data_IF_386818636822
#
_entry.id   IF_386818636822
#
_cell.length_a   1.000
_cell.length_b   1.000
_cell.length_c   1.000
_cell.angle_alpha   90.00
_cell.angle_beta   90.00
_cell.angle_gamma   90.00
#
_symmetry.space_group_name_H-M   'P 1'
#
loop_
_entity.id
_entity.type
_entity.pdbx_description
1 polymer ?
#
# COMPACT_ATOMS: atom_id res chain seq x y z
N UNK A 1 -20.34 11.91 -8.09
CA UNK A 1 -19.73 11.34 -9.18
C UNK A 1 -18.48 12.06 -9.33
N UNK A 2 -18.16 11.12 -9.34
CA UNK A 2 -16.31 11.71 -9.25
C UNK A 2 -15.33 11.13 -11.03
N UNK A 3 -15.21 12.75 -11.35
CA UNK A 3 -14.25 12.57 -12.82
C UNK A 3 -12.66 12.97 -11.97
N UNK A 4 -11.90 11.76 -13.20
CA UNK A 4 -11.10 11.70 -13.47
C UNK A 4 -10.91 12.41 -14.63
N UNK A 5 -9.82 13.24 -14.32
CA UNK A 5 -9.08 14.38 -15.49
C UNK A 5 -7.71 13.99 -15.53
N UNK A 6 -7.13 13.02 -16.71
CA UNK A 6 -5.82 12.71 -16.52
C UNK A 6 -5.31 13.70 -17.61
N UNK A 7 -5.17 15.19 -17.08
CA UNK A 7 -4.37 16.38 -17.71
C UNK A 7 -2.90 16.13 -18.75
N UNK A 8 -2.58 15.60 -19.59
CA UNK A 8 -1.14 15.29 -20.16
C UNK A 8 -1.34 16.57 -21.09
N UNK A 9 -0.32 17.27 -20.30
CA UNK A 9 0.24 18.95 -20.78
C UNK A 9 1.46 19.01 -21.46
N UNK A 10 1.33 18.77 -22.99
CA UNK A 10 3.12 18.60 -23.69
C UNK A 10 4.07 20.35 -23.55
N UNK A 11 3.43 21.06 -22.73
CA UNK A 11 3.79 22.44 -22.51
C UNK A 11 4.16 22.88 -20.93
N UNK A 12 5.14 22.00 -20.38
CA UNK A 12 6.11 22.62 -19.57
C UNK A 12 6.53 23.99 -19.60
N UNK A 13 7.39 25.07 -20.59
CA UNK A 13 7.30 26.05 -21.16
C UNK A 13 5.87 27.12 -20.54
N UNK A 14 5.13 26.92 -20.61
CA UNK A 14 3.96 28.05 -19.81
C UNK A 14 3.49 27.69 -18.25
N UNK A 15 3.76 26.94 -17.91
CA UNK A 15 3.99 27.10 -16.19
C UNK A 15 5.61 27.73 -16.11
N UNK A 16 6.38 27.52 -16.46
CA UNK A 16 7.32 28.75 -16.19
C UNK A 16 7.46 29.92 -16.29
N UNK A 17 6.67 30.45 -17.28
CA UNK A 17 6.89 31.71 -17.85
C UNK A 17 5.72 32.39 -16.70
N UNK A 18 4.85 31.67 -15.97
CA UNK A 18 3.81 31.90 -15.35
C UNK A 18 4.69 32.29 -13.78
N UNK A 19 5.53 31.40 -13.36
CA UNK A 19 6.21 31.49 -12.01
C UNK A 19 7.42 32.63 -12.04
N UNK A 20 8.35 32.80 -13.37
CA UNK A 20 8.88 34.21 -13.11
C UNK A 20 8.51 35.51 -13.06
N UNK A 21 7.14 35.36 -13.49
CA UNK A 21 6.15 36.94 -13.60
C UNK A 21 5.71 37.43 -12.19
N UNK A 22 5.66 36.36 -10.85
CA UNK A 22 5.33 36.47 -9.26
C UNK A 22 6.24 36.39 -8.48
N UNK A 23 7.62 37.28 -8.95
CA UNK A 23 9.21 37.66 -8.06
C UNK A 23 8.85 37.38 -6.34
N UNK A 24 8.49 36.58 -5.87
CA UNK A 24 9.10 36.88 -4.33
C UNK A 24 9.54 34.76 -3.94
N UNK A 25 10.32 34.71 -4.13
CA UNK A 25 10.62 33.26 -3.22
C UNK A 25 10.64 31.93 -4.48
N UNK A 26 11.61 31.99 -5.11
CA UNK A 26 11.32 30.27 -5.72
C UNK A 26 12.87 29.83 -6.07
N UNK A 27 13.42 29.24 -5.59
CA UNK A 27 14.78 28.56 -6.34
C UNK A 27 13.99 27.41 -6.05
N UNK A 28 13.79 26.74 -7.65
CA UNK A 28 13.17 25.28 -7.88
C UNK A 28 14.17 24.78 -9.20
N UNK A 29 14.62 23.90 -8.95
CA UNK A 29 14.99 22.86 -9.77
C UNK A 29 14.08 21.85 -10.25
N UNK A 30 14.10 21.68 -11.59
CA UNK A 30 12.49 21.27 -11.33
C UNK A 30 12.89 19.45 -11.62
N UNK A 31 12.64 18.61 -11.31
CA UNK A 31 12.79 16.92 -11.68
C UNK A 31 11.49 16.17 -11.09
N UNK A 32 10.42 15.62 -12.47
CA UNK A 32 9.72 14.93 -11.91
C UNK A 32 8.28 15.63 -11.93
N UNK A 33 6.62 14.49 -12.49
CA UNK A 33 6.20 14.87 -13.52
C UNK A 33 4.43 14.45 -13.14
N UNK A 34 4.56 14.47 -11.53
CA UNK A 34 3.09 14.69 -11.25
C UNK A 34 2.65 15.41 -9.71
N UNK A 35 1.39 15.89 -9.90
CA UNK A 35 1.00 17.17 -8.62
C UNK A 35 -0.07 16.13 -8.35
N UNK A 36 -0.59 15.57 -6.92
CA UNK A 36 -1.70 15.54 -6.35
C UNK A 36 -2.16 16.72 -5.25
N UNK A 37 -3.78 17.21 -5.34
CA UNK A 37 -4.40 17.87 -4.05
C UNK A 37 -5.39 16.70 -3.69
N UNK A 38 -5.36 17.16 -2.78
CA UNK A 38 -6.64 16.48 -1.59
C UNK A 38 -7.40 17.61 -1.12
N UNK A 39 -8.30 17.94 -1.28
CA UNK A 39 -9.52 19.05 -1.06
C UNK A 39 -10.18 18.19 -0.01
N UNK A 40 -10.36 18.81 1.14
CA UNK A 40 -12.06 18.80 1.92
C UNK A 40 -12.50 20.25 2.33
N UNK A 41 -14.46 20.27 1.96
CA UNK A 41 -14.82 21.63 2.48
C UNK A 41 -15.88 20.68 3.50
N UNK A 42 -15.66 21.88 4.72
CA UNK A 42 -17.03 21.77 5.61
C UNK A 42 -17.88 23.21 5.29
N UNK A 43 -19.09 22.49 5.25
CA UNK A 43 -20.43 23.46 6.05
C UNK A 43 -20.96 24.58 5.03
N UNK A 44 -22.51 24.28 4.15
CA UNK A 44 -23.44 25.18 3.82
C UNK A 44 -23.01 26.85 3.81
N UNK A 45 -23.29 27.40 2.55
CA UNK A 45 -24.06 27.81 2.29
C UNK A 45 -24.48 27.93 0.96
N UNK A 46 -25.81 28.06 1.08
CA UNK A 46 -26.70 27.97 -0.53
C UNK A 46 -26.18 28.95 -1.17
N UNK A 47 -25.53 28.59 -2.34
CA UNK A 47 -25.12 28.91 -4.25
C UNK A 47 -26.03 28.92 -4.85
N UNK A 48 -27.22 29.56 -5.29
CA UNK A 48 -27.69 29.39 -6.54
C UNK A 48 -27.06 29.46 -7.82
N UNK A 49 -26.61 28.57 -8.17
CA UNK A 49 -26.60 28.32 -9.76
C UNK A 49 -26.02 26.90 -9.91
N UNK A 50 -26.52 26.17 -11.08
CA UNK A 50 -25.70 25.02 -11.48
C UNK A 50 -24.69 24.86 -11.96
N UNK A 51 -23.57 24.09 -11.65
CA UNK A 51 -22.54 23.91 -12.01
C UNK A 51 -22.56 23.39 -13.75
N UNK A 52 -22.55 24.53 -15.09
CA UNK A 52 -22.66 23.74 -16.11
C UNK A 52 -21.66 22.63 -16.27
N UNK A 53 -21.83 22.00 -17.28
CA UNK A 53 -21.13 20.47 -17.61
C UNK A 53 -19.55 21.40 -18.20
N UNK A 54 -18.66 20.75 -18.01
CA UNK A 54 -17.19 20.64 -18.38
C UNK A 54 -16.89 20.42 -19.57
N UNK A 55 -17.38 21.05 -20.85
CA UNK A 55 -16.79 21.31 -22.32
C UNK A 55 -15.57 22.04 -23.03
N UNK A 56 -15.28 22.89 -21.96
CA UNK A 56 -13.87 23.58 -22.36
C UNK A 56 -12.36 24.27 -21.56
N UNK A 57 -11.65 24.19 -22.28
CA UNK A 57 -10.11 24.74 -21.48
C UNK A 57 -10.34 25.76 -21.05
N UNK A 58 -11.00 26.88 -21.14
CA UNK A 58 -11.22 27.99 -20.22
C UNK A 58 -11.67 28.10 -18.72
N UNK A 59 -12.86 26.49 -18.25
CA UNK A 59 -13.49 26.37 -17.05
C UNK A 59 -12.01 25.99 -16.27
N UNK A 60 -11.00 25.57 -16.66
CA UNK A 60 -10.07 24.64 -16.31
C UNK A 60 -9.07 26.10 -15.26
N UNK A 61 -8.87 27.12 -16.13
CA UNK A 61 -8.37 28.29 -15.43
C UNK A 61 -8.61 28.77 -14.21
N UNK A 62 -10.22 29.09 -14.87
CA UNK A 62 -10.94 29.37 -13.72
C UNK A 62 -11.26 28.87 -12.29
N UNK A 63 -10.76 27.37 -12.74
CA UNK A 63 -11.15 26.17 -11.24
C UNK A 63 -9.81 26.75 -10.45
N UNK A 64 -8.28 26.69 -11.62
CA UNK A 64 -7.27 26.90 -10.77
C UNK A 64 -7.18 28.15 -9.83
N UNK A 65 -7.59 29.38 -10.70
CA UNK A 65 -7.73 30.41 -9.41
C UNK A 65 -8.43 30.40 -8.67
N UNK A 66 -9.89 29.54 -8.44
CA UNK A 66 -10.52 29.68 -7.55
C UNK A 66 -9.37 28.64 -6.17
N UNK A 67 -8.91 27.95 -7.08
CA UNK A 67 -8.20 26.99 -5.58
C UNK A 67 -6.96 27.68 -5.11
N UNK A 68 -6.16 28.63 -6.07
CA UNK A 68 -5.24 29.84 -5.61
C UNK A 68 -5.64 30.57 -4.44
N UNK A 69 -7.05 31.09 -4.67
CA UNK A 69 -7.32 32.30 -3.58
C UNK A 69 -7.62 31.85 -2.77
N UNK A 70 -8.29 30.33 -2.50
CA UNK A 70 -8.78 29.77 -1.49
C UNK A 70 -7.52 29.35 -0.36
N UNK A 71 -6.55 29.19 -1.35
CA UNK A 71 -5.29 28.97 -0.57
C UNK A 71 -4.75 29.95 0.21
N UNK A 72 -4.53 31.12 -0.25
CA UNK A 72 -4.09 32.33 0.34
C UNK A 72 -5.09 32.81 1.43
N UNK A 73 -6.60 32.77 1.67
CA UNK A 73 -7.17 32.57 2.56
C UNK A 73 -7.33 31.79 3.84
N UNK A 74 -6.34 30.17 3.77
CA UNK A 74 -6.37 29.79 4.75
C UNK A 74 -4.83 29.47 5.44
N UNK A 75 -3.96 30.42 4.99
CA UNK A 75 -3.02 30.43 5.32
C UNK A 75 -2.90 31.62 6.76
N UNK A 76 -4.14 32.34 7.42
CA UNK A 76 -4.06 33.28 8.67
C UNK A 76 -4.91 32.19 10.04
N UNK A 77 -4.98 30.92 9.94
CA UNK A 77 -5.38 30.29 11.12
C UNK A 77 -4.29 29.55 11.44
N UNK A 78 -3.23 29.45 12.28
CA UNK A 78 -2.44 28.41 12.73
C UNK A 78 -2.95 27.00 12.73
N UNK A 79 -2.58 25.96 12.28
CA UNK A 79 -2.27 24.75 12.67
C UNK A 79 -1.03 24.44 12.77
N UNK A 80 -0.69 23.99 13.54
CA UNK A 80 0.85 23.15 13.60
C UNK A 80 0.39 21.66 13.03
N UNK A 81 0.48 21.15 11.79
CA UNK A 81 0.45 20.07 11.58
C UNK A 81 1.78 19.51 11.53
N UNK A 82 2.38 18.60 12.61
CA UNK A 82 3.73 17.80 12.90
C UNK A 82 3.85 16.96 11.46
N UNK A 83 4.47 17.36 10.82
CA UNK A 83 4.83 16.10 9.31
C UNK A 83 5.59 15.26 9.69
N UNK A 84 4.93 14.49 10.62
CA UNK A 84 6.07 13.26 11.03
C UNK A 84 6.61 12.22 9.73
N UNK A 85 7.45 12.60 8.99
CA UNK A 85 8.11 12.32 8.00
C UNK A 85 9.05 10.92 8.66
N UNK A 86 8.38 9.41 8.15
CA UNK A 86 8.58 8.51 8.78
C UNK A 86 9.52 7.84 7.81
N UNK A 87 10.45 7.29 7.84
CA UNK A 87 11.82 6.61 7.12
C UNK A 87 11.19 5.13 6.83
N UNK A 88 10.84 4.56 5.96
CA UNK A 88 10.80 3.44 6.09
C UNK A 88 11.18 2.73 4.79
N UNK A 89 12.27 1.74 5.06
CA UNK A 89 13.17 0.98 3.87
C UNK A 89 13.82 1.83 2.55
N UNK A 90 14.62 2.30 3.58
CA UNK A 90 15.63 3.68 2.84
C UNK A 90 16.44 2.69 1.58
N UNK A 91 15.77 2.03 0.78
CA UNK A 91 16.43 1.33 -0.75
C UNK A 91 16.04 2.36 -1.43
N UNK A 92 17.40 3.09 -1.70
CA UNK A 92 17.36 3.89 -2.44
C UNK A 92 17.13 3.67 -3.87
N UNK A 93 16.54 4.63 -5.18
CA UNK A 93 16.49 3.77 -6.25
C UNK A 93 17.39 3.64 -6.95
N UNK A 94 18.69 3.72 -6.63
CA UNK A 94 19.99 4.27 -7.02
C UNK A 94 20.57 2.07 -6.31
N UNK A 95 20.09 1.84 -5.05
CA UNK A 95 20.34 0.69 -4.41
C UNK A 95 19.64 -0.67 -5.31
N UNK A 96 18.34 -0.20 -6.00
CA UNK A 96 17.81 -1.31 -6.98
C UNK A 96 18.18 -2.09 -7.93
N UNK A 97 18.49 -2.95 -7.77
CA UNK A 97 19.46 -3.70 -9.09
C UNK A 97 18.55 -3.19 -10.62
N UNK A 98 19.29 -2.63 -11.08
CA UNK A 98 19.17 -2.33 -12.40
C UNK A 98 19.08 -3.68 -13.70
N UNK A 99 18.36 -4.60 -13.30
CA UNK A 99 17.69 -6.03 -14.11
C UNK A 99 16.89 -5.76 -15.03
N UNK A 100 17.08 -5.90 -15.56
CA UNK A 100 16.21 -5.48 -17.54
C UNK A 100 15.03 -6.75 -16.96
N UNK A 101 13.94 -7.26 -17.17
CA UNK A 101 12.91 -7.90 -17.69
C UNK A 101 13.41 -9.10 -18.54
N UNK A 102 14.78 -8.35 -19.46
CA UNK A 102 15.03 -9.48 -21.11
C UNK A 102 16.35 -10.23 -20.58
N UNK A 103 16.88 -9.54 -19.09
CA UNK A 103 17.90 -10.07 -18.82
C UNK A 103 17.55 -11.41 -18.04
N UNK A 104 16.42 -11.31 -16.64
CA UNK A 104 15.65 -12.08 -16.09
C UNK A 104 15.42 -13.39 -16.70
N UNK A 105 14.45 -13.19 -17.90
CA UNK A 105 13.88 -13.82 -19.03
C UNK A 105 15.39 -14.70 -19.66
N UNK A 106 16.28 -13.88 -19.89
CA UNK A 106 17.11 -14.76 -20.93
C UNK A 106 18.11 -15.66 -19.76
N UNK A 107 18.48 -15.42 -18.65
CA UNK A 107 19.07 -16.05 -17.65
C UNK A 107 18.29 -17.52 -17.41
N UNK A 108 16.79 -17.10 -17.32
CA UNK A 108 16.35 -18.57 -16.46
C UNK A 108 16.04 -19.25 -17.90
N UNK A 109 15.76 -18.99 -19.26
CA UNK A 109 16.05 -19.65 -20.23
C UNK A 109 17.26 -20.64 -20.55
N UNK A 110 18.78 -19.75 -20.12
CA UNK A 110 19.97 -20.34 -19.81
C UNK A 110 19.90 -21.27 -18.96
N UNK A 111 19.35 -21.64 -17.91
CA UNK A 111 18.86 -22.34 -17.18
C UNK A 111 17.62 -23.57 -17.05
N UNK A 112 17.23 -23.49 -18.34
CA UNK A 112 16.35 -24.98 -18.46
C UNK A 112 14.88 -24.61 -17.26
N UNK A 113 14.81 -23.48 -17.40
CA UNK A 113 13.33 -23.26 -16.25
C UNK A 113 12.00 -22.43 -16.56
N UNK A 114 11.42 -23.27 -16.42
CA UNK A 114 9.91 -22.41 -17.15
C UNK A 114 9.73 -21.72 -16.03
N UNK A 115 8.74 -20.42 -16.21
CA UNK A 115 8.21 -19.46 -15.95
C UNK A 115 6.82 -19.09 -16.38
N UNK A 116 6.29 -18.45 -15.57
CA UNK A 116 5.21 -17.85 -15.37
C UNK A 116 5.15 -16.14 -15.51
N UNK A 117 4.49 -15.80 -16.87
CA UNK A 117 4.56 -14.14 -16.75
C UNK A 117 3.46 -13.57 -15.94
N UNK A 118 3.71 -12.84 -14.77
CA UNK A 118 2.74 -12.14 -13.60
C UNK A 118 2.98 -11.10 -13.98
N UNK A 119 1.72 -9.89 -13.18
CA UNK A 119 1.71 -8.91 -13.37
C UNK A 119 2.89 -7.86 -13.17
N UNK A 120 3.35 -8.07 -12.03
CA UNK A 120 4.83 -7.67 -11.54
C UNK A 120 6.09 -8.27 -10.99
N UNK A 121 5.98 -9.70 -11.97
CA UNK A 121 6.44 -10.83 -11.29
C UNK A 121 6.55 -11.60 -12.17
N UNK A 122 8.25 -12.01 -12.76
CA UNK A 122 8.21 -13.80 -13.14
C UNK A 122 8.18 -14.54 -12.25
N UNK A 123 7.40 -15.57 -12.16
CA UNK A 123 6.76 -16.74 -11.40
C UNK A 123 7.76 -18.10 -11.75
N UNK A 124 8.20 -18.90 -10.96
CA UNK A 124 9.07 -20.10 -10.98
C UNK A 124 8.93 -21.02 -9.88
N UNK A 125 9.35 -21.86 -9.52
CA UNK A 125 9.13 -22.86 -9.11
C UNK A 125 9.82 -22.75 -8.06
N UNK A 126 9.86 -22.74 -6.48
CA UNK A 126 11.27 -22.44 -5.51
C UNK A 126 12.11 -23.63 -5.47
N UNK A 127 13.20 -22.95 -5.92
CA UNK A 127 14.41 -24.18 -5.64
C UNK A 127 14.95 -24.43 -4.16
N UNK A 128 14.28 -23.53 -3.29
CA UNK A 128 14.78 -23.80 -1.75
C UNK A 128 14.10 -24.82 -1.57
N UNK A 129 12.64 -24.70 -1.87
CA UNK A 129 11.41 -25.59 -1.05
C UNK A 129 11.80 -26.76 -1.41
N UNK A 130 12.11 -27.41 -2.52
CA UNK A 130 12.17 -28.49 -2.88
C UNK A 130 13.34 -29.42 -2.18
N UNK A 131 14.30 -28.92 -1.64
CA UNK A 131 15.21 -29.06 -0.53
C UNK A 131 14.85 -29.20 0.71
N UNK A 132 13.63 -28.79 1.06
CA UNK A 132 12.90 -28.49 2.07
C UNK A 132 12.26 -29.56 3.01
N UNK A 133 11.82 -30.11 1.85
CA UNK A 133 10.17 -31.20 1.95
C UNK A 133 10.32 -32.47 1.55
N UNK A 134 10.36 -33.74 2.63
CA UNK A 134 10.62 -35.16 1.80
C UNK A 134 9.44 -35.17 0.55
N UNK A 135 9.17 -35.72 -0.29
CA UNK A 135 8.45 -35.83 -1.32
C UNK A 135 7.23 -36.36 -1.49
N UNK A 136 6.80 -36.65 -0.18
CA UNK A 136 5.94 -37.47 0.33
C UNK A 136 4.41 -37.16 0.49
N UNK A 137 4.78 -35.71 1.09
CA UNK A 137 3.61 -34.62 1.76
C UNK A 137 3.50 -33.36 1.58
N UNK A 138 3.27 -32.67 0.68
CA UNK A 138 2.84 -31.75 0.07
C UNK A 138 2.28 -31.12 -1.22
N UNK A 139 1.05 -30.26 -1.22
CA UNK A 139 0.32 -30.08 -1.80
C UNK A 139 0.95 -28.58 -2.67
N UNK A 140 1.25 -28.71 -4.28
CA UNK A 140 1.63 -27.75 -5.05
C UNK A 140 2.94 -27.20 -4.82
N UNK A 141 3.46 -26.98 -6.31
CA UNK A 141 4.91 -26.58 -6.57
C UNK A 141 5.21 -25.12 -5.75
N UNK A 142 5.59 -25.10 -4.82
CA UNK A 142 5.76 -23.13 -4.06
C UNK A 142 6.22 -22.78 -4.72
N UNK A 143 5.81 -21.56 -5.04
CA UNK A 143 6.14 -20.67 -6.41
C UNK A 143 7.28 -19.55 -5.65
N UNK A 144 8.16 -19.13 -6.57
CA UNK A 144 9.12 -17.90 -6.29
C UNK A 144 8.93 -16.65 -7.27
N UNK A 145 8.48 -15.42 -6.48
CA UNK A 145 7.88 -14.62 -7.37
C UNK A 145 9.60 -13.39 -7.72
N UNK A 146 9.80 -13.13 -8.71
CA UNK A 146 11.11 -12.48 -8.93
C UNK A 146 10.28 -11.03 -9.60
N UNK A 147 10.36 -9.82 -8.93
CA UNK A 147 10.14 -8.69 -9.38
C UNK A 147 10.63 -7.92 -10.54
N UNK A 148 9.79 -7.56 -11.44
CA UNK A 148 10.64 -7.24 -12.83
C UNK A 148 10.92 -6.02 -13.15
N UNK A 149 11.19 -5.35 -12.05
CA UNK A 149 11.65 -3.94 -12.16
C UNK A 149 12.68 -4.33 -11.19
N UNK A 150 12.93 -4.44 -9.65
CA UNK A 150 14.05 -4.60 -9.29
C UNK A 150 14.75 -6.31 -9.00
N UNK A 151 14.25 -6.90 -9.98
CA UNK A 151 15.16 -8.41 -9.62
C UNK A 151 14.66 -9.08 -8.24
N UNK A 152 13.97 -8.33 -7.25
CA UNK A 152 14.09 -8.90 -5.83
C UNK A 152 13.09 -10.00 -6.03
N UNK A 153 13.69 -11.47 -5.49
CA UNK A 153 12.67 -12.57 -5.26
C UNK A 153 12.23 -12.70 -3.58
N UNK A 154 11.13 -13.47 -3.73
CA UNK A 154 10.31 -13.86 -2.36
C UNK A 154 9.70 -15.07 -2.56
N UNK A 155 9.84 -16.04 -2.10
CA UNK A 155 8.64 -17.34 -1.52
C UNK A 155 7.74 -17.22 -0.51
N UNK A 156 6.83 -16.95 -0.73
CA UNK A 156 5.89 -17.16 0.40
C UNK A 156 5.67 -17.96 1.15
N UNK A 157 6.17 -19.37 0.41
CA UNK A 157 6.15 -20.79 1.61
C UNK A 157 7.61 -21.05 2.24
N UNK A 158 8.78 -20.87 1.91
CA UNK A 158 9.72 -21.24 2.59
C UNK A 158 10.20 -19.69 3.62
N UNK A 159 9.97 -18.50 2.99
CA UNK A 159 10.67 -17.11 3.15
C UNK A 159 11.49 -16.61 3.01
N UNK A 160 12.19 -17.66 1.69
CA UNK A 160 13.38 -17.05 1.12
C UNK A 160 13.55 -16.07 0.31
N UNK A 161 13.45 -14.70 0.46
CA UNK A 161 13.51 -13.46 -0.41
C UNK A 161 15.08 -13.22 -0.65
N UNK A 162 15.75 -12.18 -1.49
CA UNK A 162 16.69 -11.25 -1.91
C UNK A 162 16.73 -10.92 -2.80
N UNK A 163 17.80 -10.31 -3.57
CA UNK A 163 18.56 -9.85 -4.81
C UNK A 163 18.60 -10.81 -6.24
N UNK A 164 17.99 -10.51 -7.13
CA UNK A 164 18.56 -11.35 -8.06
C UNK A 164 19.73 -12.30 -8.31
N UNK A 165 20.83 -11.43 -8.37
CA UNK A 165 22.15 -11.99 -8.21
C UNK A 165 22.45 -13.35 -7.44
N UNK A 166 21.86 -13.22 -6.05
CA UNK A 166 21.68 -14.55 -5.11
C UNK A 166 20.82 -15.71 -5.82
N UNK A 167 19.84 -15.42 -6.58
CA UNK A 167 19.10 -16.75 -6.78
C UNK A 167 19.82 -17.01 -8.20
N UNK A 168 20.08 -16.24 -9.09
CA UNK A 168 20.82 -16.40 -10.18
C UNK A 168 22.15 -17.66 -10.10
N UNK A 169 23.18 -17.22 -8.67
CA UNK A 169 24.11 -18.31 -8.39
C UNK A 169 23.49 -19.59 -8.43
N UNK A 170 22.55 -19.64 -7.70
CA UNK A 170 22.04 -20.99 -7.19
C UNK A 170 21.19 -21.26 -8.24
N UNK A 171 20.49 -21.02 -9.09
CA UNK A 171 19.71 -21.29 -10.38
C UNK A 171 21.10 -22.15 -11.56
N UNK A 172 22.39 -21.59 -11.61
CA UNK A 172 23.82 -21.84 -12.24
C UNK A 172 23.84 -23.09 -11.56
N UNK A 173 23.72 -23.19 -10.40
CA UNK A 173 24.20 -24.26 -9.35
C UNK A 173 23.78 -25.40 -9.79
N UNK A 174 22.28 -24.91 -9.57
CA UNK A 174 21.45 -26.45 -10.09
C UNK A 174 21.40 -26.67 -11.50
N UNK A 175 21.89 -25.99 -12.12
CA UNK A 175 22.16 -26.04 -13.59
C UNK A 175 23.15 -27.34 -14.07
N UNK A 176 24.41 -27.12 -13.14
CA UNK A 176 25.26 -27.53 -13.19
C UNK A 176 25.05 -29.26 -12.39
N UNK A 177 24.44 -29.21 -12.03
CA UNK A 177 23.89 -30.23 -10.51
C UNK A 177 24.71 -30.34 -9.35
N UNK A 178 25.39 -29.09 -8.99
CA UNK A 178 25.78 -28.49 -7.75
C UNK A 178 24.89 -28.13 -6.42
N UNK A 179 25.16 -28.91 -5.37
CA UNK A 179 24.56 -28.23 -4.00
C UNK A 179 24.59 -27.19 -3.97
N UNK A 180 23.35 -26.92 -3.53
CA UNK A 180 23.58 -25.21 -2.88
C UNK A 180 24.33 -25.25 -1.59
N UNK A 181 24.95 -24.14 -1.44
CA UNK A 181 25.65 -24.15 -0.24
C UNK A 181 24.53 -23.62 1.11
N UNK A 182 24.85 -24.22 2.16
CA UNK A 182 23.78 -24.10 3.40
C UNK A 182 23.73 -22.54 3.51
N UNK A 183 24.30 -21.68 3.36
CA UNK A 183 24.56 -20.46 3.59
C UNK A 183 23.47 -19.65 2.72
N UNK A 184 22.94 -20.21 1.59
CA UNK A 184 21.98 -19.68 0.67
C UNK A 184 20.34 -20.24 1.43
N UNK A 185 20.55 -21.43 2.03
CA UNK A 185 19.54 -22.21 2.82
C UNK A 185 18.94 -21.32 3.89
N UNK A 186 19.93 -20.44 4.54
CA UNK A 186 18.72 -19.95 5.94
C UNK A 186 18.11 -19.03 5.25
N UNK A 187 16.45 -19.28 6.00
CA UNK A 187 15.37 -18.49 5.71
C UNK A 187 15.58 -16.92 6.20
N UNK A 188 15.31 -15.39 5.99
CA UNK A 188 15.03 -14.55 6.95
C UNK A 188 14.57 -14.16 8.49
N UNK A 189 15.84 -15.09 9.26
CA UNK A 189 15.40 -14.91 10.86
C UNK A 189 14.85 -13.84 10.87
N UNK A 190 15.79 -12.40 10.54
CA UNK A 190 15.13 -11.53 11.52
C UNK A 190 14.06 -10.82 11.19
N UNK A 191 13.03 -10.99 10.07
CA UNK A 191 11.75 -10.83 10.10
C UNK A 191 10.82 -11.46 10.58
N UNK A 192 11.24 -12.85 11.42
CA UNK A 192 10.82 -13.26 12.14
C UNK A 192 10.29 -13.22 13.82
N UNK A 193 11.05 -12.03 13.87
CA UNK A 193 11.29 -11.66 15.65
C UNK A 193 10.10 -10.69 15.64
N UNK A 194 10.32 -9.23 14.71
CA UNK A 194 9.52 -8.60 14.77
C UNK A 194 7.95 -8.83 14.54
N UNK A 195 7.82 -9.62 13.53
CA UNK A 195 6.64 -10.18 13.21
C UNK A 195 6.02 -11.52 14.99
N UNK A 196 7.13 -12.51 15.47
CA UNK A 196 6.48 -12.88 16.60
C UNK A 196 6.05 -12.45 17.76
N UNK A 197 6.83 -11.17 17.63
CA UNK A 197 6.54 -10.11 18.59
C UNK A 197 5.46 -9.36 18.85
N UNK A 198 4.74 -9.08 17.50
CA UNK A 198 3.46 -8.33 16.72
C UNK A 198 2.48 -9.44 17.15
N UNK A 199 2.60 -10.56 16.70
CA UNK A 199 1.76 -11.76 16.83
C UNK A 199 1.29 -12.37 18.17
N UNK A 200 2.32 -12.41 18.90
CA UNK A 200 2.24 -12.56 20.78
C UNK A 200 1.22 -11.06 21.46
N UNK A 201 1.50 -9.70 20.76
CA UNK A 201 1.10 -8.41 20.96
C UNK A 201 -0.73 -8.47 20.86
N UNK A 202 -1.15 -9.00 19.51
CA UNK A 202 -2.05 -8.96 18.58
C UNK A 202 -2.82 -10.32 19.57
N UNK A 203 -2.64 -11.63 20.06
CA UNK A 203 -3.20 -12.33 20.93
C UNK A 203 -3.64 -12.10 22.60
N UNK A 204 -2.68 -10.80 22.60
CA UNK A 204 -3.10 -10.15 24.35
C UNK A 204 -4.16 -9.34 23.70
N UNK A 205 -3.87 -8.15 22.52
CA UNK A 205 -5.14 -7.69 22.34
C UNK A 205 -6.68 -8.45 22.69
N UNK A 206 -6.44 -9.80 21.62
CA UNK A 206 -7.83 -10.43 21.22
C UNK A 206 -8.07 -11.13 23.15
N UNK A 207 -7.83 -11.34 24.00
CA UNK A 207 -8.30 -11.09 24.87
C UNK A 207 -8.45 -10.01 26.29
N UNK A 208 -8.47 -9.03 25.72
CA UNK A 208 -8.62 -7.73 26.13
C UNK A 208 -9.47 -7.10 25.79
N UNK A 209 -9.51 -6.92 24.58
CA UNK A 209 -10.71 -6.04 23.76
C UNK A 209 -11.47 -7.20 22.69
N UNK A 210 -12.85 -6.79 22.51
CA UNK A 210 -13.33 -7.35 21.52
C UNK A 210 -13.53 -6.78 20.61
N UNK A 211 -14.24 -7.91 19.41
CA UNK A 211 -14.58 -7.48 17.92
C UNK A 211 -15.05 -6.56 17.73
N UNK A 212 -15.10 -5.52 16.64
CA UNK A 212 -15.88 -4.33 16.49
C UNK A 212 -17.31 -4.83 15.55
N UNK A 213 -17.35 -6.00 15.11
CA UNK A 213 -18.40 -6.83 14.74
C UNK A 213 -19.54 -7.15 16.36
N UNK A 214 -18.97 -7.05 17.69
CA UNK A 214 -20.01 -7.38 18.39
C UNK A 214 -20.41 -5.82 18.96
N UNK A 215 -19.86 -5.00 18.44
CA UNK A 215 -20.69 -2.98 18.99
C UNK A 215 -22.80 -3.42 18.24
N UNK A 216 -22.90 -2.89 19.28
CA UNK A 216 -24.57 -2.69 18.78
C UNK A 216 -24.43 -1.64 17.83
N UNK A 217 -25.20 -1.76 16.67
CA UNK A 217 -25.25 -0.78 15.08
C UNK A 217 -24.67 0.70 15.46
N UNK A 218 -25.59 1.40 16.51
CA UNK A 218 -25.94 2.89 16.91
C UNK A 218 -24.21 3.21 17.64
N UNK A 219 -23.33 2.45 18.09
CA UNK A 219 -22.03 2.47 18.26
C UNK A 219 -21.19 2.83 17.28
N UNK A 220 -21.60 1.68 16.67
CA UNK A 220 -21.11 1.50 15.20
C UNK A 220 -21.09 2.98 14.27
N UNK A 221 -22.06 3.34 14.21
CA UNK A 221 -22.38 4.48 13.50
C UNK A 221 -21.77 5.51 14.16
N UNK A 222 -21.31 5.47 15.30
CA UNK A 222 -21.04 6.80 16.51
C UNK A 222 -19.28 7.11 15.70
N UNK A 223 -18.90 5.61 15.86
CA UNK A 223 -16.87 5.42 15.65
C UNK A 223 -17.28 6.27 13.97
N UNK A 224 -17.91 5.69 12.99
CA UNK A 224 -17.89 5.55 11.64
C UNK A 224 -17.95 6.91 11.27
N UNK A 225 -19.07 8.09 12.01
CA UNK A 225 -19.42 9.11 12.12
C UNK A 225 -18.15 10.12 12.60
N UNK A 226 -17.29 9.61 13.48
CA UNK A 226 -16.22 10.42 13.93
C UNK A 226 -14.96 9.86 12.92
N UNK A 227 -14.70 9.04 11.95
CA UNK A 227 -14.04 8.74 11.49
C UNK A 227 -14.50 9.67 9.90
N UNK A 228 -15.54 10.48 9.96
CA UNK A 228 -15.72 10.86 8.97
C UNK A 228 -16.79 9.87 7.23
N UNK A 229 -17.32 9.31 8.07
CA UNK A 229 -17.47 7.67 7.10
C UNK A 229 -18.87 7.67 7.36
N UNK A 230 -19.62 9.09 7.19
CA UNK A 230 -21.16 7.98 7.69
C UNK A 230 -21.75 7.94 7.19
N UNK A 231 -21.91 7.52 5.89
CA UNK A 231 -22.30 6.65 4.86
C UNK A 231 -22.40 5.31 4.83
N UNK A 232 -21.18 4.81 6.24
CA UNK A 232 -20.68 3.17 5.96
C UNK A 232 -21.60 2.45 6.73
N UNK A 233 -22.16 1.46 6.44
CA UNK A 233 -22.84 -0.06 7.01
C UNK A 233 -22.26 -0.37 7.73
N UNK A 234 -22.86 -0.93 9.34
CA UNK A 234 -22.33 -1.84 9.80
C UNK A 234 -21.87 -3.07 9.42
N UNK A 235 -22.45 -3.15 8.86
CA UNK A 235 -21.91 -4.80 7.78
C UNK A 235 -20.40 -4.72 7.35
N UNK A 236 -19.76 -3.21 6.79
CA UNK A 236 -18.38 -3.30 6.53
C UNK A 236 -17.56 -4.03 7.83
N UNK A 237 -18.14 -3.45 8.95
CA UNK A 237 -16.90 -3.81 9.93
C UNK A 237 -16.97 -5.43 9.93
N UNK A 238 -17.70 -6.38 9.44
CA UNK A 238 -17.41 -7.79 9.20
C UNK A 238 -16.42 -7.91 8.35
N UNK A 239 -15.94 -7.50 7.56
CA UNK A 239 -14.68 -7.52 6.65
C UNK A 239 -13.30 -7.57 7.06
N UNK A 240 -13.10 -7.13 8.27
CA UNK A 240 -11.94 -6.76 8.92
C UNK A 240 -11.06 -7.58 9.97
N UNK A 241 -12.44 -8.34 10.51
CA UNK A 241 -11.93 -8.75 12.20
C UNK A 241 -11.10 -8.11 13.22
N UNK A 242 -11.76 -6.52 12.80
CA UNK A 242 -10.95 -5.35 13.72
C UNK A 242 -11.26 -5.53 15.22
N UNK A 243 -10.77 -5.34 16.17
CA UNK A 243 -10.73 -4.86 17.72
C UNK A 243 -10.71 -3.60 17.82
N UNK A 244 -11.84 -3.57 18.99
CA UNK A 244 -12.15 -2.07 19.85
C UNK A 244 -11.91 -2.31 21.17
N UNK A 245 -11.16 -1.19 21.57
CA UNK A 245 -10.77 -1.03 22.81
C UNK A 245 -11.99 -0.74 23.69
N UNK A 246 -12.20 -0.63 25.02
CA UNK A 246 -12.88 -0.75 26.13
C UNK A 246 -13.72 0.91 25.67
N UNK A 247 -13.17 2.06 25.31
CA UNK A 247 -13.56 3.15 25.11
C UNK A 247 -13.85 3.81 23.52
N UNK A 248 -13.58 2.51 22.72
CA UNK A 248 -14.29 3.11 21.53
C UNK A 248 -13.29 4.32 20.60
N UNK A 249 -12.29 4.59 21.33
CA UNK A 249 -11.50 5.16 20.82
C UNK A 249 -10.12 4.99 19.91
N UNK A 250 -10.37 3.92 20.17
CA UNK A 250 -8.98 3.11 18.87
C UNK A 250 -9.57 1.72 18.70
N UNK A 251 -8.82 1.66 17.06
CA UNK A 251 -8.98 0.53 16.39
C UNK A 251 -8.30 -0.41 16.07
N UNK A 252 -8.19 -1.56 15.90
CA UNK A 252 -6.93 -2.94 16.09
C UNK A 252 -7.40 -3.30 14.30
N UNK A 253 -6.24 -3.05 13.50
CA UNK A 253 -6.36 -4.17 12.20
C UNK A 253 -5.79 -5.12 12.00
N UNK A 254 -5.98 -6.43 11.90
CA UNK A 254 -4.84 -7.49 11.64
C UNK A 254 -4.51 -7.40 10.06
N UNK A 255 -2.91 -7.08 10.33
CA UNK A 255 -2.18 -7.57 8.76
C UNK A 255 -1.85 -9.01 8.56
N UNK A 256 -2.14 -9.49 7.24
CA UNK A 256 -1.86 -10.77 7.01
C UNK A 256 -0.36 -10.74 5.85
N UNK A 257 0.07 -11.52 5.53
CA UNK A 257 1.19 -12.01 4.74
C UNK A 257 0.03 -12.55 3.23
N UNK A 258 1.09 -12.92 2.20
CA UNK A 258 0.35 -13.32 1.27
C UNK A 258 -0.41 -14.94 1.94
N UNK A 259 0.62 -14.85 2.73
CA UNK A 259 0.35 -16.95 3.17
C UNK A 259 -1.19 -17.00 4.01
N UNK A 260 -1.77 -15.99 4.24
CA UNK A 260 -2.57 -15.53 5.02
C UNK A 260 -2.15 -15.45 6.46
N UNK A 261 -1.11 -15.68 7.22
CA UNK A 261 -0.68 -16.14 8.14
C UNK A 261 -0.56 -14.28 8.64
N UNK A 262 -0.54 -14.02 10.19
CA UNK A 262 -0.84 -12.90 11.04
C UNK A 262 0.63 -12.25 11.02
N UNK A 263 1.16 -10.88 10.41
CA UNK A 263 2.29 -10.93 10.27
C UNK A 263 2.34 -8.99 11.25
N UNK A 264 1.21 -8.53 11.26
CA UNK A 264 1.25 -7.39 12.12
C UNK A 264 -0.33 -6.76 12.54
N UNK A 265 -0.61 -5.72 13.13
CA UNK A 265 -1.41 -4.61 12.79
C UNK A 265 -1.64 -3.44 12.68
N UNK A 266 -2.21 -2.97 12.44
CA UNK A 266 -2.90 -1.41 12.50
C UNK A 266 -3.38 -1.02 13.35
N UNK A 267 -3.04 0.09 14.12
CA UNK A 267 -3.51 0.99 14.78
C UNK A 267 -4.51 2.42 14.69
N UNK A 268 -5.57 2.14 14.49
CA UNK A 268 -6.30 3.53 14.04
C UNK A 268 -7.06 4.56 15.19
N UNK A 269 -6.82 5.67 15.96
CA UNK A 269 -7.11 6.63 16.71
C UNK A 269 -8.48 7.03 16.07
N UNK A 270 -9.67 6.81 16.95
CA UNK A 270 -10.90 7.39 15.82
C UNK A 270 -10.97 8.92 15.79
N UNK A 271 -10.47 9.26 16.37
CA UNK A 271 -10.84 11.14 16.86
C UNK A 271 -9.67 11.74 16.34
N UNK A 272 -8.57 11.32 16.84
CA UNK A 272 -7.20 12.22 15.97
C UNK A 272 -7.24 11.44 14.33
N UNK A 273 -7.70 10.98 13.81
CA UNK A 273 -7.59 9.87 12.71
C UNK A 273 -6.32 8.64 12.59
N UNK A 274 -5.10 9.35 13.68
CA UNK A 274 -3.65 9.34 13.61
C UNK A 274 -3.64 7.25 13.35
N UNK A 275 -2.73 7.28 12.44
CA UNK A 275 -2.09 5.65 12.14
C UNK A 275 -0.91 5.39 12.76
N UNK A 276 -0.97 3.94 13.02
CA UNK A 276 0.11 3.51 13.56
C UNK A 276 0.50 2.07 12.89
N UNK A 277 1.12 1.30 12.80
CA UNK A 277 1.75 -0.23 12.48
C UNK A 277 2.58 -0.85 13.16
N UNK A 278 2.20 -1.50 13.86
CA UNK A 278 2.80 -3.04 14.62
C UNK A 278 3.65 -3.94 14.02
N UNK A 279 4.42 -4.44 13.89
CA UNK A 279 5.57 -3.78 13.82
C UNK A 279 5.48 -2.65 13.28
N UNK A 280 6.35 -1.62 13.74
CA UNK A 280 6.87 0.04 13.92
C UNK A 280 7.80 0.03 12.16
N UNK A 281 8.56 -1.37 11.84
CA UNK A 281 9.11 -1.47 10.88
C UNK A 281 9.30 -3.15 10.19
N UNK A 282 9.35 -2.92 8.89
CA UNK A 282 9.81 -4.48 8.45
C UNK A 282 8.24 -5.74 8.65
N UNK A 283 7.07 -4.51 8.75
CA UNK A 283 5.94 -5.19 8.54
C UNK A 283 5.42 -5.54 7.75
N UNK A 284 5.40 -7.29 7.12
CA UNK A 284 5.42 -7.78 5.84
C UNK A 284 3.68 -8.01 5.45
N UNK A 285 2.63 -7.53 6.41
CA UNK A 285 1.51 -7.94 6.38
C UNK A 285 0.54 -6.62 5.40
N UNK A 286 -0.54 -7.31 4.78
CA UNK A 286 -1.41 -5.96 4.29
C UNK A 286 -2.92 -6.21 4.79
N UNK A 287 -3.84 -5.08 5.19
CA UNK A 287 -4.61 -4.93 4.99
C UNK A 287 -5.72 -5.28 3.83
N UNK A 288 -6.48 -5.98 3.85
CA UNK A 288 -7.47 -6.09 3.05
C UNK A 288 -8.77 -6.64 3.22
N UNK A 289 -10.06 -5.78 2.75
CA UNK A 289 -11.17 -6.44 2.96
C UNK A 289 -11.61 -7.55 2.51
N UNK A 290 -11.94 -8.54 3.30
CA UNK A 290 -12.64 -10.14 2.91
C UNK A 290 -13.72 -9.51 2.34
N UNK A 291 -13.04 -9.92 0.90
CA UNK A 291 -14.23 -10.21 -0.25
C UNK A 291 -14.66 -12.03 -0.12
N UNK A 292 -15.55 -11.74 -0.38
CA UNK A 292 -16.95 -13.13 -0.18
C UNK A 292 -16.17 -14.40 -1.59
N UNK A 293 -16.96 -15.60 -1.48
CA UNK A 293 -16.60 -16.42 -2.57
C UNK A 293 -16.92 -15.76 -3.77
N UNK A 294 -16.12 -14.67 -4.52
CA UNK A 294 -16.32 -13.62 -5.78
C UNK A 294 -14.84 -14.45 -6.67
N UNK A 295 -15.58 -14.41 -7.80
CA UNK A 295 -14.59 -14.03 -9.00
C UNK A 295 -13.03 -13.35 -8.86
N UNK A 296 -11.79 -14.14 -8.78
CA UNK A 296 -10.38 -13.54 -8.56
C UNK A 296 -10.67 -12.16 -9.28
N UNK A 297 -10.39 -10.98 -8.58
CA UNK A 297 -10.33 -9.81 -8.76
C UNK A 297 -8.80 -9.40 -9.79
N UNK A 298 -9.15 -8.97 -11.18
CA UNK A 298 -8.05 -8.98 -12.14
C UNK A 298 -7.21 -7.36 -11.52
N UNK A 299 -8.21 -6.67 -11.24
CA UNK A 299 -7.31 -4.68 -10.47
C UNK A 299 -7.28 -4.91 -8.62
N UNK A 300 -6.61 -4.11 -8.69
CA UNK A 300 -6.22 -4.14 -7.18
C UNK A 300 -5.94 -2.22 -7.06
N UNK A 301 -6.86 -1.86 -6.17
CA UNK A 301 -6.39 -0.46 -5.47
C UNK A 301 -5.91 -0.08 -4.36
N UNK A 302 -4.98 0.19 -4.41
CA UNK A 302 -3.48 0.28 -3.14
C UNK A 302 -4.00 1.69 -2.62
N UNK A 303 -3.56 1.82 -1.27
CA UNK A 303 -4.61 2.84 -0.42
C UNK A 303 -3.65 3.21 0.92
N UNK A 304 -3.24 4.01 1.09
CA UNK A 304 -2.05 4.55 1.99
C UNK A 304 -2.85 4.60 3.60
N UNK A 305 -4.13 4.86 3.61
CA UNK A 305 -4.90 4.83 5.27
C UNK A 305 -5.96 3.54 5.50
N UNK A 306 -6.25 3.04 6.69
CA UNK A 306 -7.20 2.31 6.55
C UNK A 306 -8.48 2.79 6.60
N UNK A 307 -8.84 4.52 7.01
CA UNK A 307 -9.50 5.23 6.72
C UNK A 307 -10.35 5.20 4.94
N UNK A 308 -9.51 5.73 4.29
CA UNK A 308 -9.41 4.84 2.83
C UNK A 308 -9.96 3.28 2.53
N UNK A 309 -9.93 2.78 2.98
CA UNK A 309 -9.58 1.53 2.70
C UNK A 309 -11.38 1.14 3.09
N UNK A 310 -11.63 1.56 4.67
CA UNK A 310 -13.00 1.32 5.06
C UNK A 310 -14.14 2.13 4.28
N UNK A 311 -13.83 3.54 3.31
CA UNK A 311 -14.20 4.42 2.60
C UNK A 311 -14.76 3.56 1.52
N UNK A 312 -13.72 2.95 0.75
CA UNK A 312 -13.99 2.11 -0.46
C UNK A 312 -14.61 0.58 -0.16
N UNK A 313 -13.86 0.32 1.36
CA UNK A 313 -15.43 -1.48 1.36
C UNK A 313 -16.49 -0.91 1.95
N UNK A 314 -17.01 0.18 1.98
CA UNK A 314 -18.25 1.16 2.14
C UNK A 314 -19.09 1.07 0.40
N UNK A 315 -18.02 1.09 -0.64
CA UNK A 315 -18.86 1.14 -1.75
C UNK A 315 -18.76 0.01 -2.47
N UNK A 316 -18.78 -1.61 -2.38
CA UNK A 316 -18.64 -2.47 -2.99
C UNK A 316 -17.68 -2.50 -3.97
N UNK A 317 -16.62 -2.04 -3.99
CA UNK A 317 -15.69 -1.80 -5.78
C UNK A 317 -15.45 -3.22 -5.68
N UNK A 318 -15.67 -2.86 -7.61
CA UNK A 318 -15.15 -4.32 -8.44
C UNK A 318 -13.92 -4.85 -8.06
N UNK A 319 -13.06 -3.98 -7.69
CA UNK A 319 -11.54 -3.67 -7.51
C UNK A 319 -10.96 -4.36 -5.89
N UNK A 320 -9.62 -5.04 -5.89
CA UNK A 320 -9.40 -5.64 -4.80
C UNK A 320 -8.61 -3.93 -3.95
N UNK A 321 -9.35 -3.53 -2.99
CA UNK A 321 -8.71 -3.00 -2.10
C UNK A 321 -7.64 -3.23 -0.70
N UNK A 322 -6.24 -2.95 -1.37
CA UNK A 322 -5.52 -3.52 -0.30
C UNK A 322 -4.86 -1.98 -0.07
N UNK A 323 -4.88 -2.08 1.57
CA UNK A 323 -3.60 -1.18 2.43
C UNK A 323 -2.39 -1.30 2.63
N UNK A 324 -1.36 -0.54 2.46
CA UNK A 324 0.28 -0.56 3.18
C UNK A 324 0.11 -0.01 4.59
N UNK A 325 1.00 -1.76 4.67
CA UNK A 325 1.22 -0.84 6.38
C UNK A 325 1.63 0.11 6.67
N UNK A 326 2.37 0.50 6.06
CA UNK A 326 3.58 1.85 6.06
C UNK A 326 2.82 2.80 5.32
N UNK A 327 1.89 2.89 4.90
CA UNK A 327 1.56 3.78 3.80
C UNK A 327 1.84 3.83 2.19
N UNK A 328 1.81 5.32 1.87
CA UNK A 328 3.18 5.48 0.72
C UNK A 328 4.04 6.31 1.22
N UNK A 329 4.82 6.24 0.86
CA UNK A 329 6.46 7.38 1.63
C UNK A 329 5.73 9.15 0.23
N UNK A 330 5.58 9.80 1.19
CA UNK A 330 5.07 10.85 0.68
C UNK A 330 6.60 11.29 0.79
N UNK A 331 7.25 11.18 -0.17
CA UNK A 331 8.63 11.93 -0.63
C UNK A 331 8.03 14.01 -0.27
N UNK A 332 8.16 14.29 1.14
CA UNK A 332 8.25 15.24 1.29
C UNK A 332 9.59 16.08 0.82
N UNK A 333 9.55 17.22 0.05
CA UNK A 333 11.26 17.70 -0.43
C UNK A 333 11.83 18.41 0.92
#
# INVERSE_FOLDING_TARGET
MLYFVSVWTKNIKFIHKLCLKNTNVCHAKFYTKYIYFRLWGTSQNKLSTPIPPINSFLQIKDLANYIINKHNLQQTNGFNSLTLVRWYNSISIEDLPGVTISILKKALKICNINFEDGFTSLIIRCPFCENLIPKRDTPLASKIYINKTTGFFFCPHCRHSGKWDALEKILNLLKNNKPIPPKYLVPLKEETKFEQEAVKSWQQLKKTFKPLTSLAEDDLKIIFNSLKLQTLSPAVAAQFDALVDKSGSTLYFPLHSVGGQLAGYKVLHVVSGQEETVPATNCAGILAPRSGKGPRQQVAVLVPSVADTLALAGQKTAAQVVCLPHGQLVFGR
#
